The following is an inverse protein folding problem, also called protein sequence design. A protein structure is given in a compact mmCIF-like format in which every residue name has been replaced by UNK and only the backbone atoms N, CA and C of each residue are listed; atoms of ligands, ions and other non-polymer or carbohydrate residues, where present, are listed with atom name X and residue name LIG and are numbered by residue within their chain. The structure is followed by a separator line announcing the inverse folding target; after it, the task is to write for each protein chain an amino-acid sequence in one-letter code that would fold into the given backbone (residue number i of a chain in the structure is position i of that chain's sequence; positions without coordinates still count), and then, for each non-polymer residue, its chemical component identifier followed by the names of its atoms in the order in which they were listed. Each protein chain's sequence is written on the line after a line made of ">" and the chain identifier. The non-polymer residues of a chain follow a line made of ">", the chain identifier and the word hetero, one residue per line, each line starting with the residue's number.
data_IF_609819341376
#
_entry.id   IF_609819341376
#
_cell.length_a   1.000
_cell.length_b   1.000
_cell.length_c   1.000
_cell.angle_alpha   90.00
_cell.angle_beta   90.00
_cell.angle_gamma   90.00
#
_symmetry.space_group_name_H-M   'P 1'
#
loop_
_entity.id
_entity.type
_entity.pdbx_description
1 polymer ?
#
# COMPACT_ATOMS: atom_id res chain seq x y z
N UNK A 1 3.88 17.40 25.73
CA UNK A 1 3.47 17.31 24.02
C UNK A 1 2.32 17.36 23.49
N UNK A 2 1.30 17.58 23.39
CA UNK A 2 0.18 17.36 22.43
C UNK A 2 0.83 17.29 20.85
N UNK A 3 0.36 16.21 21.02
CA UNK A 3 0.81 15.88 18.82
C UNK A 3 -0.05 16.65 18.22
N UNK A 4 0.73 17.56 17.32
CA UNK A 4 0.00 18.13 16.38
C UNK A 4 -0.49 17.15 14.80
N UNK A 5 -1.72 17.57 14.63
CA UNK A 5 -2.60 16.39 13.78
C UNK A 5 -2.18 17.52 12.95
N UNK A 6 -2.13 16.73 11.80
CA UNK A 6 -1.82 17.39 10.30
C UNK A 6 -2.86 16.63 9.09
N UNK A 7 -3.55 16.96 8.68
CA UNK A 7 -3.88 16.45 7.46
C UNK A 7 -3.90 17.14 5.89
N UNK A 8 -3.44 15.88 5.29
CA UNK A 8 -2.95 16.67 4.02
C UNK A 8 -3.91 16.75 2.61
N UNK A 9 -4.22 17.63 1.74
CA UNK A 9 -5.54 17.80 0.98
C UNK A 9 -4.49 18.14 -0.57
N UNK A 10 -5.17 17.72 -1.48
CA UNK A 10 -5.49 18.10 -3.18
C UNK A 10 -6.18 18.67 -4.10
N UNK A 11 -5.70 20.54 -3.31
CA UNK A 11 -6.82 21.66 -4.11
C UNK A 11 -7.20 20.79 -5.49
N UNK A 12 -8.18 21.04 -5.84
CA UNK A 12 -9.18 21.02 -7.02
C UNK A 12 -8.44 22.61 -8.02
N UNK A 13 -7.60 22.33 -8.20
CA UNK A 13 -6.68 23.75 -9.32
C UNK A 13 -5.66 22.98 -10.21
N UNK A 14 -5.11 23.32 -10.87
CA UNK A 14 -4.07 22.82 -11.75
C UNK A 14 -2.47 22.75 -11.40
N UNK A 15 -2.41 21.44 -11.86
CA UNK A 15 -1.11 21.06 -11.03
C UNK A 15 -1.56 20.23 -9.47
N UNK A 16 -2.42 20.18 -9.22
CA UNK A 16 -3.21 19.68 -7.59
C UNK A 16 -2.54 20.26 -6.37
N UNK A 17 -1.95 21.22 -5.95
CA UNK A 17 -1.14 21.84 -4.89
C UNK A 17 -1.59 21.33 -3.67
N UNK A 18 -0.42 21.24 -3.17
CA UNK A 18 -0.84 20.12 -1.90
C UNK A 18 -1.22 21.56 -0.93
N UNK A 19 -2.26 20.98 0.05
CA UNK A 19 -2.16 22.22 1.32
C UNK A 19 -2.84 21.45 2.43
N UNK A 20 -2.07 21.95 3.47
CA UNK A 20 -1.72 21.00 4.59
C UNK A 20 -2.33 22.03 6.03
N UNK A 21 -3.57 21.04 6.50
CA UNK A 21 -4.08 21.41 7.71
C UNK A 21 -3.12 21.09 8.96
N UNK A 22 -2.68 22.02 10.06
CA UNK A 22 -2.29 21.86 10.94
C UNK A 22 -2.77 22.16 12.50
N UNK A 23 -3.17 21.36 13.40
CA UNK A 23 -3.83 21.94 14.41
C UNK A 23 -3.58 20.90 15.91
N UNK A 24 -4.04 21.34 16.92
CA UNK A 24 -3.92 20.38 18.05
C UNK A 24 -5.02 19.56 18.17
N UNK A 25 -5.13 18.43 18.93
CA UNK A 25 -6.35 17.58 18.83
C UNK A 25 -7.56 17.87 18.66
N UNK A 26 -7.93 18.95 19.76
CA UNK A 26 -8.93 19.70 19.53
C UNK A 26 -8.94 20.68 18.23
N UNK A 27 -8.38 20.95 17.59
CA UNK A 27 -8.82 21.55 16.61
C UNK A 27 -8.84 23.42 16.97
N UNK A 28 -8.00 23.40 17.90
CA UNK A 28 -7.71 25.10 18.35
C UNK A 28 -6.36 25.14 17.25
N UNK A 29 -6.63 26.61 17.28
CA UNK A 29 -5.20 27.39 16.55
C UNK A 29 -5.05 26.92 15.12
N UNK A 30 -6.21 26.06 14.56
CA UNK A 30 -5.94 25.31 13.02
C UNK A 30 -5.07 26.13 12.12
N UNK A 31 -4.59 25.88 11.16
CA UNK A 31 -3.56 26.35 10.59
C UNK A 31 -3.74 25.67 8.95
N UNK A 32 -4.16 26.40 7.92
CA UNK A 32 -4.38 25.72 6.34
C UNK A 32 -3.07 26.38 5.65
N UNK A 33 -2.09 25.89 5.63
CA UNK A 33 -1.07 25.61 4.43
C UNK A 33 -0.57 24.95 3.51
N UNK A 34 -0.52 26.40 2.10
CA UNK A 34 -0.52 25.61 0.68
C UNK A 34 0.98 26.24 0.30
N UNK A 35 1.77 24.83 0.27
CA UNK A 35 2.94 25.10 -0.25
C UNK A 35 3.94 25.85 0.74
N UNK A 36 3.45 25.60 2.11
CA UNK A 36 4.15 25.95 3.12
C UNK A 36 3.89 27.51 3.53
N UNK A 37 3.08 27.95 3.15
CA UNK A 37 2.39 29.48 3.48
C UNK A 37 1.36 29.47 4.05
N UNK A 38 0.91 30.07 5.37
CA UNK A 38 0.09 30.25 6.04
C UNK A 38 -1.12 30.81 5.21
N UNK A 39 -2.54 30.29 4.77
CA UNK A 39 -3.24 30.96 3.75
C UNK A 39 -4.35 31.65 4.83
N UNK A 40 -5.17 30.52 5.76
CA UNK A 40 -6.32 30.40 6.19
C UNK A 40 -5.64 30.07 7.74
N UNK A 41 -5.97 31.15 9.23
CA UNK A 41 -6.07 30.40 10.61
C UNK A 41 -7.34 30.40 11.06
N UNK A 42 -7.96 29.80 11.71
CA UNK A 42 -8.33 29.77 13.27
C UNK A 42 -8.03 29.58 14.06
N UNK A 43 -8.53 30.40 15.23
CA UNK A 43 -8.06 30.79 16.46
C UNK A 43 -8.47 29.91 17.53
N UNK A 44 -9.95 29.30 17.02
CA UNK A 44 -11.00 28.32 17.58
C UNK A 44 -11.58 27.45 17.09
N UNK A 45 -11.99 26.69 17.84
CA UNK A 45 -12.67 24.80 16.61
C UNK A 45 -14.23 25.55 16.06
N UNK A 46 -14.84 26.56 17.09
CA UNK A 46 -16.43 26.97 16.40
C UNK A 46 -15.76 28.06 15.36
N UNK A 47 -14.99 28.29 15.05
CA UNK A 47 -14.77 28.86 13.74
C UNK A 47 -14.34 28.40 12.77
N UNK A 48 -13.71 27.14 12.74
CA UNK A 48 -13.82 25.83 12.22
C UNK A 48 -15.06 25.50 11.69
N UNK A 49 -15.97 25.34 12.56
CA UNK A 49 -17.23 24.65 12.55
C UNK A 49 -17.92 25.63 11.58
N UNK A 50 -17.59 27.28 11.97
CA UNK A 50 -18.58 28.11 11.08
C UNK A 50 -17.97 28.32 9.97
N UNK A 51 -17.02 27.15 9.56
CA UNK A 51 -16.24 27.86 8.14
C UNK A 51 -15.51 29.40 8.10
N UNK A 52 -14.14 28.71 7.71
CA UNK A 52 -13.47 30.01 7.11
C UNK A 52 -12.97 29.81 5.55
N UNK A 53 -12.97 31.30 4.90
CA UNK A 53 -12.93 31.32 3.60
C UNK A 53 -11.95 32.51 3.00
N UNK A 54 -10.82 32.76 2.49
CA UNK A 54 -10.26 33.15 2.33
C UNK A 54 -9.89 33.70 0.48
N UNK A 55 -9.95 34.71 -0.27
CA UNK A 55 -9.41 34.62 -1.34
C UNK A 55 -7.90 34.96 -0.96
N UNK A 56 -7.05 34.01 -2.02
CA UNK A 56 -5.47 34.01 -1.81
C UNK A 56 -4.98 34.29 -3.17
N UNK A 57 -4.18 35.27 -3.43
CA UNK A 57 -2.96 36.10 -4.01
C UNK A 57 -2.59 34.57 -5.30
N UNK A 58 -3.13 34.78 -6.66
CA UNK A 58 -2.38 33.52 -7.27
C UNK A 58 -3.66 32.57 -7.45
N UNK A 59 -4.41 32.63 -6.74
CA UNK A 59 -5.50 31.56 -5.86
C UNK A 59 -7.08 31.93 -7.15
N UNK A 60 -7.55 31.36 -7.85
CA UNK A 60 -8.57 32.57 -8.84
C UNK A 60 -9.77 32.70 -8.16
N UNK A 61 -10.20 31.48 -7.08
CA UNK A 61 -11.29 31.15 -6.25
C UNK A 61 -11.19 31.53 -4.88
N UNK A 62 -11.74 31.41 -4.04
CA UNK A 62 -11.91 31.55 -2.85
C UNK A 62 -11.65 30.33 -2.25
N UNK A 63 -10.53 30.33 -1.40
CA UNK A 63 -10.32 28.94 -0.29
C UNK A 63 -11.08 29.19 0.88
N UNK A 64 -11.70 27.61 1.04
CA UNK A 64 -12.35 27.37 2.39
C UNK A 64 -11.75 26.55 3.11
N UNK A 65 -11.85 26.43 4.74
CA UNK A 65 -12.07 25.13 5.22
C UNK A 65 -12.98 25.25 6.20
N UNK A 66 -13.63 23.76 6.67
CA UNK A 66 -14.67 23.57 7.28
C UNK A 66 -15.24 22.71 8.65
N UNK A 67 -14.43 22.77 9.30
CA UNK A 67 -15.05 21.64 10.30
C UNK A 67 -16.63 20.82 10.11
N UNK A 68 -16.67 19.57 9.86
CA UNK A 68 -17.99 18.91 10.25
C UNK A 68 -17.80 17.89 11.71
N UNK A 69 -19.12 18.29 12.10
CA UNK A 69 -18.79 17.33 13.47
C UNK A 69 -20.37 16.66 13.41
N UNK A 70 -21.27 16.63 12.31
CA UNK A 70 -22.14 15.84 12.35
C UNK A 70 -22.04 14.50 12.59
N UNK A 71 -22.90 13.90 13.17
CA UNK A 71 -22.89 11.79 13.63
C UNK A 71 -21.84 11.95 14.20
N UNK A 72 -21.40 12.40 15.00
CA UNK A 72 -19.90 11.68 15.95
C UNK A 72 -18.65 11.56 15.47
N UNK A 73 -19.18 11.85 13.34
CA UNK A 73 -17.74 11.92 13.04
C UNK A 73 -17.25 13.49 13.21
N UNK A 74 -15.93 13.44 13.09
CA UNK A 74 -14.99 15.27 12.78
C UNK A 74 -14.35 15.25 11.58
N UNK A 75 -14.94 15.52 10.83
CA UNK A 75 -13.82 15.58 9.25
C UNK A 75 -14.46 17.06 8.50
N UNK A 76 -13.01 17.08 7.87
CA UNK A 76 -12.16 18.48 7.86
C UNK A 76 -12.21 18.37 6.18
N UNK A 77 -13.10 19.49 5.30
CA UNK A 77 -13.59 19.72 4.49
C UNK A 77 -12.24 21.18 4.18
N UNK A 78 -11.89 21.22 3.15
CA UNK A 78 -10.95 21.81 2.13
C UNK A 78 -11.47 22.32 1.02
N UNK A 79 -11.91 23.30 0.94
CA UNK A 79 -12.72 23.55 -0.96
C UNK A 79 -12.12 24.71 -1.38
N UNK A 80 -12.23 24.92 -2.85
CA UNK A 80 -11.54 25.93 -3.86
C UNK A 80 -12.57 26.60 -4.39
N UNK A 81 -13.47 28.06 -4.42
CA UNK A 81 -14.50 27.82 -5.52
C UNK A 81 -15.56 27.38 -4.98
N UNK A 82 -16.17 26.50 -4.28
CA UNK A 82 -16.83 25.91 -3.50
C UNK A 82 -16.90 24.10 -3.55
N UNK A 83 -15.95 23.97 -4.78
CA UNK A 83 -15.13 22.53 -4.59
C UNK A 83 -14.53 21.83 -4.15
N UNK A 84 -14.91 20.74 -3.70
CA UNK A 84 -14.16 19.88 -1.93
C UNK A 84 -12.24 19.71 -2.47
N UNK A 85 -11.66 19.69 -1.85
CA UNK A 85 -10.36 19.18 -2.02
C UNK A 85 -10.41 17.53 -1.63
N UNK A 86 -9.15 16.98 -2.39
CA UNK A 86 -9.61 15.82 -2.29
C UNK A 86 -8.43 15.03 -0.64
N UNK A 87 -8.56 14.34 0.30
CA UNK A 87 -7.95 14.45 1.05
C UNK A 87 -6.74 13.29 1.11
N UNK A 88 -5.46 13.33 1.27
CA UNK A 88 -4.83 12.30 0.61
C UNK A 88 -4.63 11.19 1.18
N UNK A 89 -5.34 11.17 2.29
CA UNK A 89 -5.91 9.70 3.49
C UNK A 89 -6.64 8.89 2.58
N UNK A 90 -7.86 9.19 1.80
CA UNK A 90 -9.15 8.89 1.32
C UNK A 90 -8.55 8.71 -0.38
N UNK A 91 -7.31 9.00 -0.94
CA UNK A 91 -7.32 8.51 -2.43
C UNK A 91 -6.76 6.83 -2.18
N UNK A 92 -7.02 6.05 -2.76
CA UNK A 92 -7.15 4.54 -2.98
C UNK A 92 -7.35 4.40 -4.41
N UNK A 93 -6.12 4.60 -5.34
CA UNK A 93 -6.09 4.17 -6.85
C UNK A 93 -6.68 2.47 -6.84
N UNK A 94 -7.29 2.25 -8.04
CA UNK A 94 -7.22 1.23 -8.34
C UNK A 94 -6.21 0.28 -8.72
N UNK A 95 -5.67 -1.15 -8.21
CA UNK A 95 -4.77 -1.69 -8.98
C UNK A 95 -4.45 -1.33 -10.33
N UNK A 96 -3.13 -1.34 -10.56
CA UNK A 96 -2.83 -0.99 -12.00
C UNK A 96 -2.19 -2.41 -12.73
N UNK A 97 -1.81 -2.46 -13.66
CA UNK A 97 -1.45 -3.64 -14.53
C UNK A 97 -0.12 -4.68 -13.38
N UNK A 98 0.70 -3.43 -13.02
CA UNK A 98 1.78 -3.83 -12.58
C UNK A 98 1.51 -3.98 -10.80
N UNK A 99 0.52 -3.68 -10.30
CA UNK A 99 0.20 -4.44 -9.52
C UNK A 99 -0.45 -5.65 -9.35
N UNK A 100 -1.00 -6.34 -10.57
CA UNK A 100 -1.53 -7.60 -10.95
C UNK A 100 -0.23 -8.83 -11.12
N UNK A 101 0.59 -7.45 -12.26
CA UNK A 101 2.07 -8.71 -12.16
C UNK A 101 2.94 -8.81 -10.92
N UNK A 102 2.66 -8.19 -10.37
CA UNK A 102 3.49 -8.16 -8.65
C UNK A 102 2.79 -9.60 -8.10
N UNK A 103 1.59 -9.26 -8.01
CA UNK A 103 1.06 -10.14 -7.34
C UNK A 103 1.12 -11.73 -7.87
N UNK A 104 0.72 -12.09 -9.49
CA UNK A 104 1.02 -12.91 -9.54
C UNK A 104 2.44 -13.67 -9.88
N UNK A 105 3.30 -13.15 -9.84
CA UNK A 105 4.57 -13.21 -9.14
C UNK A 105 4.72 -13.99 -7.88
N UNK A 106 4.29 -13.32 -6.72
CA UNK A 106 4.10 -13.94 -5.54
C UNK A 106 3.29 -15.05 -5.98
N UNK A 107 2.18 -15.04 -6.23
CA UNK A 107 1.22 -16.37 -6.42
C UNK A 107 2.02 -17.44 -6.75
N UNK A 108 3.19 -17.22 -8.31
CA UNK A 108 3.60 -18.13 -8.86
C UNK A 108 4.81 -19.24 -8.19
N UNK A 109 4.96 -18.00 -6.85
CA UNK A 109 6.54 -18.50 -6.13
C UNK A 109 5.21 -19.60 -4.98
N UNK A 110 4.22 -19.28 -4.69
CA UNK A 110 3.65 -20.34 -3.75
C UNK A 110 2.82 -21.66 -4.51
N UNK A 111 3.02 -21.76 -5.96
CA UNK A 111 2.53 -23.13 -6.80
C UNK A 111 3.64 -23.76 -6.92
N UNK A 112 4.76 -22.93 -7.36
CA UNK A 112 6.31 -23.71 -7.13
C UNK A 112 6.14 -24.80 -6.05
N UNK A 113 6.26 -23.65 -4.90
CA UNK A 113 6.13 -23.64 -3.23
C UNK A 113 5.49 -25.59 -3.14
N UNK A 114 4.20 -25.27 -3.38
CA UNK A 114 3.38 -26.67 -3.58
C UNK A 114 3.81 -27.22 -4.48
N UNK A 115 4.37 -27.44 -5.24
CA UNK A 115 5.08 -28.69 -6.37
C UNK A 115 6.08 -28.90 -5.45
N UNK A 116 7.24 -28.00 -5.12
CA UNK A 116 8.37 -28.86 -4.64
C UNK A 116 7.80 -29.27 -2.96
N UNK A 117 6.68 -29.01 -2.31
CA UNK A 117 5.85 -29.87 -0.88
C UNK A 117 5.43 -30.82 -1.33
N UNK A 118 4.58 -31.31 -2.44
CA UNK A 118 4.30 -32.76 -3.31
C UNK A 118 5.14 -33.45 -3.72
N UNK A 119 6.36 -33.07 -3.98
CA UNK A 119 7.55 -33.80 -4.35
C UNK A 119 8.11 -34.35 -2.45
N UNK A 120 8.61 -33.72 -1.94
CA UNK A 120 8.93 -33.94 -0.85
C UNK A 120 7.66 -34.96 -0.27
N UNK A 121 6.23 -34.84 -0.77
CA UNK A 121 5.75 -35.84 -0.35
C UNK A 121 5.84 -37.33 -0.65
N UNK A 122 5.98 -37.52 -2.09
CA UNK A 122 6.44 -38.88 -2.74
C UNK A 122 8.10 -39.16 -2.18
N UNK A 123 9.19 -38.38 -1.68
CA UNK A 123 10.35 -38.74 -1.26
C UNK A 123 9.68 -39.30 0.23
N UNK A 124 9.29 -39.04 0.67
CA UNK A 124 8.88 -39.40 2.15
C UNK A 124 8.22 -41.09 2.12
N UNK A 125 7.49 -41.06 0.54
CA UNK A 125 6.32 -42.41 0.78
C UNK A 125 7.63 -43.29 0.23
N UNK A 126 8.64 -43.30 -0.50
CA UNK A 126 9.42 -43.77 -1.64
C UNK A 126 10.64 -44.11 -0.54
N UNK A 127 10.98 -43.34 0.10
CA UNK A 127 12.35 -43.79 1.65
C UNK A 127 11.88 -43.89 2.77
N UNK A 128 10.14 -43.96 3.48
CA UNK A 128 9.91 -43.56 4.87
C UNK A 128 10.70 -43.26 6.03
N UNK A 129 11.64 -41.94 5.09
CA UNK A 129 12.22 -40.67 6.27
C UNK A 129 11.00 -39.97 6.50
N UNK A 130 11.16 -39.64 7.90
CA UNK A 130 10.09 -38.58 8.23
C UNK A 130 10.27 -36.99 7.76
N UNK A 131 11.75 -36.88 7.94
CA UNK A 131 12.25 -35.86 7.43
C UNK A 131 11.61 -34.97 6.08
N UNK A 132 11.59 -35.74 5.27
CA UNK A 132 11.01 -35.22 3.72
C UNK A 132 8.91 -34.89 4.43
N UNK A 133 8.78 -35.46 4.45
CA UNK A 133 7.06 -35.71 5.24
C UNK A 133 7.02 -34.17 6.37
N UNK A 134 7.88 -34.03 7.17
CA UNK A 134 7.99 -32.71 7.68
C UNK A 134 7.94 -31.35 6.87
N UNK A 135 9.01 -31.39 5.94
CA UNK A 135 9.14 -30.48 4.85
C UNK A 135 7.92 -30.50 4.27
N UNK A 136 7.19 -31.54 3.78
CA UNK A 136 6.24 -31.31 2.58
C UNK A 136 5.14 -30.67 3.08
N UNK A 137 4.80 -30.81 4.73
CA UNK A 137 3.59 -29.99 5.61
C UNK A 137 4.18 -28.98 6.19
N UNK A 138 5.25 -28.46 6.04
CA UNK A 138 5.69 -27.35 6.79
C UNK A 138 5.78 -26.16 5.48
N UNK A 139 6.33 -26.57 4.29
CA UNK A 139 6.33 -25.98 2.87
C UNK A 139 4.72 -25.82 2.67
N UNK A 140 3.82 -26.99 2.62
CA UNK A 140 2.43 -26.36 2.26
C UNK A 140 1.63 -25.31 3.16
N UNK A 141 1.78 -25.40 4.32
CA UNK A 141 1.20 -24.49 5.51
C UNK A 141 1.99 -23.65 5.08
N UNK A 142 3.44 -22.92 4.99
CA UNK A 142 3.47 -21.24 4.73
C UNK A 142 3.11 -21.32 3.52
N UNK A 143 3.42 -21.94 2.43
CA UNK A 143 2.40 -21.61 0.65
C UNK A 143 1.26 -20.64 0.77
N UNK A 144 -0.02 -21.56 1.89
CA UNK A 144 -1.05 -21.29 2.19
C UNK A 144 -1.18 -20.10 2.80
N UNK A 145 -0.36 -19.73 3.61
CA UNK A 145 -0.32 -18.82 4.76
C UNK A 145 -0.23 -17.35 3.83
N UNK A 146 1.11 -18.01 2.38
CA UNK A 146 1.58 -16.79 1.93
C UNK A 146 0.52 -16.35 0.52
N UNK A 147 -0.25 -17.55 0.12
CA UNK A 147 -1.39 -17.59 -0.92
C UNK A 147 -2.17 -16.55 0.02
N UNK A 148 -2.84 -17.01 1.07
CA UNK A 148 -4.11 -16.42 1.76
C UNK A 148 -3.48 -14.84 1.93
N UNK A 149 -2.16 -14.21 2.15
CA UNK A 149 -1.91 -13.28 2.84
C UNK A 149 -1.05 -12.49 1.56
N UNK A 150 -0.50 -12.81 0.98
CA UNK A 150 0.16 -11.80 0.52
C UNK A 150 -0.44 -11.24 -1.13
N UNK A 151 -1.06 -12.36 -1.31
CA UNK A 151 -1.65 -11.95 -3.16
C UNK A 151 -3.27 -10.89 -2.55
N UNK A 152 -3.76 -11.31 -1.23
CA UNK A 152 -4.44 -9.88 -1.13
C UNK A 152 -3.85 -8.41 -0.52
N UNK A 153 -2.87 -8.30 0.15
CA UNK A 153 -2.11 -7.47 0.59
C UNK A 153 -1.66 -6.62 -0.57
N UNK A 154 -1.04 -7.45 -1.58
CA UNK A 154 -0.27 -6.51 -2.78
C UNK A 154 -1.67 -6.15 -3.86
N UNK A 155 -2.62 -6.03 -3.76
CA UNK A 155 -3.93 -5.54 -4.58
C UNK A 155 -4.72 -5.08 -3.50
N UNK A 156 -5.20 -5.03 -2.31
CA UNK A 156 -6.02 -4.27 -1.50
C UNK A 156 -4.99 -3.63 -0.42
N UNK A 157 -4.07 -3.61 -0.08
CA UNK A 157 -3.10 -3.00 0.37
C UNK A 157 -2.53 -1.85 0.09
N UNK A 158 -2.43 -1.53 -1.00
CA UNK A 158 -2.44 0.05 -1.78
C UNK A 158 -0.32 0.02 -2.12
N UNK A 159 0.05 1.48 -1.72
CA UNK A 159 1.81 1.04 -1.40
C UNK A 159 2.07 0.30 -0.26
N UNK A 160 1.47 0.63 0.67
CA UNK A 160 1.77 0.14 1.65
C UNK A 160 2.17 -1.57 1.90
N UNK A 161 1.05 -2.46 1.35
CA UNK A 161 0.72 -3.69 1.11
C UNK A 161 2.11 -3.97 -0.21
N UNK A 162 2.08 -3.22 -1.03
CA UNK A 162 3.44 -3.59 -2.06
C UNK A 162 4.82 -3.35 -1.15
N UNK A 163 5.09 -2.86 -0.28
CA UNK A 163 6.38 -2.84 0.51
C UNK A 163 6.43 -4.31 1.56
N UNK A 164 5.27 -4.59 2.13
CA UNK A 164 5.11 -5.48 2.65
C UNK A 164 5.44 -6.50 2.00
N UNK A 165 4.73 -6.52 1.16
CA UNK A 165 4.85 -8.08 -0.03
C UNK A 165 5.93 -8.03 -0.60
N UNK A 166 6.74 -7.19 -0.74
CA UNK A 166 8.42 -7.04 -1.55
C UNK A 166 9.33 -7.38 -0.29
N UNK A 167 9.10 -7.06 0.93
CA UNK A 167 10.01 -7.49 1.85
C UNK A 167 10.10 -9.30 2.61
N UNK A 168 8.68 -9.50 2.77
CA UNK A 168 8.51 -10.84 2.39
C UNK A 168 8.92 -11.78 1.27
N UNK A 169 8.52 -11.27 0.39
CA UNK A 169 9.35 -12.01 -0.81
C UNK A 169 10.63 -11.83 -0.52
N UNK A 170 11.13 -10.99 -0.23
CA UNK A 170 13.01 -11.09 -0.13
C UNK A 170 13.40 -11.92 0.91
N UNK A 171 12.69 -12.00 1.76
CA UNK A 171 12.76 -13.18 2.97
C UNK A 171 12.73 -14.76 2.79
N UNK A 172 11.31 -15.13 2.12
CA UNK A 172 11.28 -16.71 1.14
C UNK A 172 12.31 -16.62 0.34
N UNK A 173 12.91 -15.25 -0.98
CA UNK A 173 13.59 -15.75 -1.73
C UNK A 173 15.17 -16.00 -0.77
N UNK A 174 15.42 -15.81 -0.11
CA UNK A 174 16.98 -16.41 0.83
C UNK A 174 16.17 -17.96 1.08
N UNK A 175 15.24 -17.92 2.03
CA UNK A 175 14.88 -19.60 2.30
C UNK A 175 14.94 -20.23 1.43
N UNK A 176 14.08 -20.37 0.21
CA UNK A 176 13.90 -21.21 -0.86
C UNK A 176 15.52 -21.21 -1.41
N UNK A 177 16.05 -20.29 -1.69
CA UNK A 177 17.67 -20.13 -2.22
C UNK A 177 18.37 -21.42 -1.77
N UNK A 178 18.14 -21.10 -0.28
CA UNK A 178 19.08 -21.85 1.30
C UNK A 178 18.66 -23.59 0.52
N UNK A 179 17.41 -23.45 0.49
CA UNK A 179 16.50 -25.24 0.27
C UNK A 179 16.99 -25.39 -0.46
N UNK A 180 17.23 -24.78 -1.87
CA UNK A 180 17.23 -25.21 -2.92
C UNK A 180 18.64 -25.97 -3.12
N UNK A 181 19.82 -25.02 -2.61
CA UNK A 181 20.97 -25.32 -2.10
C UNK A 181 21.43 -26.21 -1.69
N UNK A 182 20.56 -26.79 -0.98
CA UNK A 182 20.78 -27.97 0.32
C UNK A 182 20.27 -28.84 -0.58
N UNK A 183 19.67 -29.29 -1.84
CA UNK A 183 18.98 -30.37 -2.11
C UNK A 183 19.74 -30.28 -3.66
N UNK A 184 20.78 -29.75 -4.19
CA UNK A 184 21.36 -30.02 -5.81
C UNK A 184 22.82 -31.40 -5.87
N UNK A 185 22.72 -31.92 -4.22
CA UNK A 185 23.48 -33.37 -4.61
C UNK A 185 23.37 -34.05 -5.52
N UNK A 186 21.67 -34.16 -5.65
CA UNK A 186 21.09 -35.13 -6.18
C UNK A 186 20.82 -34.81 -7.69
N UNK A 187 20.70 -33.60 -8.03
CA UNK A 187 20.05 -32.60 -9.11
C UNK A 187 18.40 -33.17 -9.01
N UNK A 188 18.08 -33.06 -7.95
CA UNK A 188 16.29 -33.11 -7.60
C UNK A 188 15.36 -32.32 -8.07
N UNK A 189 14.50 -32.72 -9.11
CA UNK A 189 13.00 -32.07 -9.02
C UNK A 189 12.72 -30.74 -7.77
N UNK A 190 12.57 -31.21 -6.57
CA UNK A 190 12.62 -30.76 -5.35
C UNK A 190 13.32 -29.29 -5.43
N UNK A 191 14.63 -29.72 -5.61
CA UNK A 191 16.04 -28.50 -5.80
C UNK A 191 15.36 -27.38 -7.11
N UNK A 192 15.26 -27.85 -8.21
CA UNK A 192 14.26 -27.11 -9.24
C UNK A 192 13.52 -26.27 -8.63
N UNK A 193 12.26 -26.69 -8.06
CA UNK A 193 10.66 -26.17 -7.55
C UNK A 193 11.23 -24.75 -6.36
N UNK A 194 12.18 -25.60 -5.69
CA UNK A 194 12.93 -24.18 -4.58
C UNK A 194 13.73 -23.43 -5.37
N UNK A 195 14.48 -23.49 -6.89
CA UNK A 195 14.60 -22.31 -6.96
C UNK A 195 13.85 -21.47 -7.85
N UNK A 196 12.70 -22.29 -8.44
CA UNK A 196 12.04 -21.58 -9.28
C UNK A 196 11.25 -20.58 -8.09
N UNK A 197 10.64 -21.03 -7.43
CA UNK A 197 10.17 -20.92 -5.94
C UNK A 197 10.66 -19.19 -5.75
N UNK A 198 11.65 -19.25 -4.84
CA UNK A 198 12.78 -18.49 -4.92
C UNK A 198 12.98 -17.00 -6.03
N UNK A 199 13.23 -17.46 -7.33
CA UNK A 199 13.62 -16.32 -8.18
C UNK A 199 11.99 -15.78 -8.62
N UNK A 200 11.07 -16.47 -8.38
CA UNK A 200 9.62 -16.08 -8.40
C UNK A 200 9.16 -14.81 -7.13
N UNK A 201 9.91 -15.45 -6.27
CA UNK A 201 10.01 -14.43 -4.65
C UNK A 201 10.63 -13.19 -5.17
N UNK A 202 12.37 -13.46 -5.77
CA UNK A 202 12.95 -12.55 -6.37
C UNK A 202 12.38 -11.01 -7.13
N UNK A 203 11.31 -12.06 -8.21
CA UNK A 203 10.94 -11.36 -9.13
C UNK A 203 9.99 -10.46 -8.57
N UNK A 204 9.00 -10.99 -7.71
CA UNK A 204 7.77 -10.31 -7.06
C UNK A 204 8.58 -8.70 -6.18
N UNK A 205 9.76 -9.21 -5.44
CA UNK A 205 10.43 -8.19 -4.93
C UNK A 205 10.97 -6.83 -5.81
N UNK A 206 11.73 -7.29 -6.92
CA UNK A 206 12.67 -6.13 -7.60
C UNK A 206 11.35 -5.80 -8.31
N UNK A 207 10.25 -6.41 -9.01
CA UNK A 207 8.96 -5.84 -9.43
C UNK A 207 8.24 -5.12 -9.26
N UNK A 208 8.09 -4.96 -7.76
CA UNK A 208 7.30 -4.37 -6.58
C UNK A 208 7.78 -3.03 -6.76
N UNK A 209 8.67 -2.56 -7.05
CA UNK A 209 9.57 -1.39 -6.89
C UNK A 209 8.31 -0.27 -8.04
N UNK A 210 8.40 -1.16 -9.10
CA UNK A 210 7.52 -0.61 -10.37
C UNK A 210 6.06 0.08 -9.83
N UNK A 211 5.69 -1.83 -9.48
CA UNK A 211 4.09 -1.43 -9.22
C UNK A 211 4.00 -0.61 -7.72
N UNK A 212 5.05 -0.29 -6.99
CA UNK A 212 4.73 1.38 -5.78
C UNK A 212 4.98 2.48 -6.33
N UNK A 213 5.46 2.55 -7.49
CA UNK A 213 5.77 3.96 -8.15
C UNK A 213 3.97 4.16 -9.29
N UNK A 214 3.65 3.13 -9.53
CA UNK A 214 2.24 3.12 -10.31
C UNK A 214 1.11 2.93 -9.25
N UNK A 215 1.36 2.73 -8.01
CA UNK A 215 0.30 3.13 -6.76
C UNK A 215 0.11 4.62 -6.67
N UNK A 216 0.94 5.17 -7.03
CA UNK A 216 1.29 7.15 -6.68
C UNK A 216 -0.04 7.16 -6.63
N UNK A 217 -1.00 7.37 -5.78
CA UNK A 217 -2.37 8.51 -5.66
C UNK A 217 -2.27 10.06 -5.90
N UNK A 218 -1.42 10.38 -5.80
CA UNK A 218 -1.33 11.85 -6.57
C UNK A 218 -0.81 11.88 -8.03
N UNK A 219 -0.35 10.57 -8.59
CA UNK A 219 0.11 10.52 -10.12
C UNK A 219 -1.51 10.14 -10.99
N UNK A 220 -2.49 9.54 -9.97
CA UNK A 220 -4.05 8.85 -10.06
C UNK A 220 -4.93 9.98 -10.51
N UNK A 221 -4.68 11.65 -9.31
CA UNK A 221 -5.84 12.58 -9.41
C UNK A 221 -6.40 13.17 -10.44
N UNK A 222 -5.54 12.44 -12.12
CA UNK A 222 -5.92 13.27 -13.07
C UNK A 222 -7.50 12.23 -13.87
N UNK A 223 -7.03 10.85 -13.40
CA UNK A 223 -8.12 10.03 -13.78
C UNK A 223 -8.94 9.91 -12.78
N UNK A 224 -8.86 10.78 -11.73
CA UNK A 224 -10.08 10.52 -10.58
C UNK A 224 -11.21 11.61 -10.89
N UNK A 225 -10.48 12.80 -11.16
CA UNK A 225 -11.96 13.84 -11.17
C UNK A 225 -12.67 13.75 -12.48
N UNK A 226 -12.09 12.92 -13.44
CA UNK A 226 -13.11 12.55 -14.95
C UNK A 226 -14.31 11.61 -14.47
N UNK A 227 -13.90 10.71 -13.24
CA UNK A 227 -15.05 9.68 -12.82
C UNK A 227 -16.08 10.39 -11.85
N UNK A 228 -15.60 11.38 -10.95
CA UNK A 228 -16.48 12.08 -9.96
C UNK A 228 -17.33 12.94 -10.98
N UNK A 229 -18.74 13.40 -10.87
CA UNK A 229 -19.50 13.70 -11.50
C UNK A 229 -19.76 15.22 -10.71
#
# INVERSE_FOLDING_TARGET
>A
MERDQQIAFRLPLPGWPRAVFESGYTFRGGRLLIEGEEVLRAATREELEAGLTATIEGIPAPVGVRLDTTENRRDLHVTVGGRPALRESDLSPPPTRSVWIHAWLALAASLFGFAASYLYLLEARATGDPWPLKMAIHMAGWHLLLLLTLFPVALWGQRHGIRVVQFVCLVFFAIHLGIALANLRDVSLIALFNALSGLSFLGATLYGNRAWREMDPIRALPAIEEVRP
#
